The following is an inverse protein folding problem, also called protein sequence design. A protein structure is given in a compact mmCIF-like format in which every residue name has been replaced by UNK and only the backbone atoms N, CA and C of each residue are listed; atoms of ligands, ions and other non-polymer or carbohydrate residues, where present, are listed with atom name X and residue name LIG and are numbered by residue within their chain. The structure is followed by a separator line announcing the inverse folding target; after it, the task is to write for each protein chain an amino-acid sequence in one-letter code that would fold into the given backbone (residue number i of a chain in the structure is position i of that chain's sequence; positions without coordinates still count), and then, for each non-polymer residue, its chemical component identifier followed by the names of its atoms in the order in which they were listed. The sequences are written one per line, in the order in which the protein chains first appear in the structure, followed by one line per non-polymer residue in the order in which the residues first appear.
data_IF_673336662942
#
_entry.id   IF_673336662942
#
_cell.length_a   1.000
_cell.length_b   1.000
_cell.length_c   1.000
_cell.angle_alpha   90.00
_cell.angle_beta   90.00
_cell.angle_gamma   90.00
#
_symmetry.space_group_name_H-M   'P 1'
#
loop_
_entity.id
_entity.type
_entity.pdbx_description
1 polymer ?
#
# COMPACT_ATOMS: atom_id res chain seq x y z
N UNK A 1 49.70 -5.42 -33.67
CA UNK A 1 49.51 -4.49 -32.76
C UNK A 1 47.82 -4.33 -32.85
N UNK A 2 47.38 -4.60 -31.70
CA UNK A 2 45.85 -4.92 -31.56
C UNK A 2 45.43 -3.59 -31.67
N UNK A 3 44.33 -3.25 -32.63
CA UNK A 3 42.92 -1.93 -32.39
C UNK A 3 41.62 -2.54 -32.83
N UNK A 4 40.79 -3.10 -31.48
CA UNK A 4 39.38 -3.88 -31.70
C UNK A 4 38.56 -2.45 -31.34
N UNK A 5 37.92 -2.27 -32.85
CA UNK A 5 36.66 -1.91 -33.12
C UNK A 5 35.40 -1.68 -31.87
N UNK A 6 35.59 -1.20 -31.30
CA UNK A 6 34.30 -1.30 -30.22
C UNK A 6 33.42 -0.58 -31.26
N UNK A 7 32.26 -1.33 -30.94
CA UNK A 7 30.93 -1.42 -31.50
C UNK A 7 29.83 -0.74 -30.54
N UNK A 8 29.79 0.46 -31.41
CA UNK A 8 28.12 1.58 -31.19
C UNK A 8 27.57 0.93 -30.33
N UNK A 9 26.86 0.82 -29.70
CA UNK A 9 26.08 0.44 -28.49
C UNK A 9 24.83 1.60 -28.46
N UNK A 10 23.72 1.63 -28.73
CA UNK A 10 22.90 2.84 -28.66
C UNK A 10 22.84 3.03 -27.09
N UNK A 11 22.86 4.49 -27.25
CA UNK A 11 22.69 5.47 -26.28
C UNK A 11 21.29 5.08 -25.76
N UNK A 12 21.57 4.31 -24.42
CA UNK A 12 20.49 4.15 -23.34
C UNK A 12 20.80 5.86 -22.87
N UNK A 13 19.86 6.70 -23.35
CA UNK A 13 19.66 7.80 -22.67
C UNK A 13 19.58 7.99 -21.47
N UNK A 14 20.05 8.54 -20.52
CA UNK A 14 19.98 8.61 -19.23
C UNK A 14 18.73 9.31 -19.20
N UNK A 15 17.61 8.80 -18.86
CA UNK A 15 16.53 9.97 -18.13
C UNK A 15 17.03 10.44 -17.26
N UNK A 16 17.63 11.77 -16.92
CA UNK A 16 17.75 12.32 -15.86
C UNK A 16 17.38 12.55 -14.72
N UNK A 17 17.55 12.47 -13.43
CA UNK A 17 16.69 12.74 -12.14
C UNK A 17 15.96 13.84 -11.99
N UNK A 18 14.71 13.60 -12.58
CA UNK A 18 13.79 14.49 -12.15
C UNK A 18 13.28 13.44 -10.76
N UNK A 19 13.64 14.54 -9.72
CA UNK A 19 13.31 13.78 -9.01
C UNK A 19 11.05 13.47 -9.23
N UNK A 20 10.79 12.65 -8.94
CA UNK A 20 9.93 12.15 -8.56
C UNK A 20 8.23 12.85 -7.96
N UNK A 21 9.23 13.78 -7.24
CA UNK A 21 8.25 14.71 -6.00
C UNK A 21 9.01 15.78 -5.96
N UNK A 22 8.58 17.27 -6.17
CA UNK A 22 8.67 18.67 -5.50
C UNK A 22 8.18 18.99 -4.22
N UNK A 23 9.06 18.65 -3.08
CA UNK A 23 8.70 18.68 -2.11
C UNK A 23 8.85 20.02 -1.35
N UNK A 24 7.24 20.44 -1.32
CA UNK A 24 7.33 21.95 -1.17
C UNK A 24 7.10 21.50 0.25
N UNK A 25 7.50 21.93 1.33
CA UNK A 25 7.73 21.92 2.80
C UNK A 25 6.58 22.63 3.30
N UNK A 26 6.35 23.68 2.89
CA UNK A 26 4.89 24.49 3.04
C UNK A 26 3.44 23.68 2.79
N UNK A 27 3.97 22.90 2.21
CA UNK A 27 2.03 22.07 1.90
C UNK A 27 2.50 20.29 2.49
N UNK A 28 1.27 20.33 2.93
CA UNK A 28 1.45 18.66 3.36
C UNK A 28 0.92 17.62 2.01
N UNK A 29 2.10 17.18 1.83
CA UNK A 29 2.05 16.08 0.64
C UNK A 29 0.95 15.16 0.39
N UNK A 30 0.43 15.33 -0.09
CA UNK A 30 -0.80 14.42 -1.00
C UNK A 30 -0.28 12.87 -1.59
N UNK A 31 -0.98 12.19 -1.35
CA UNK A 31 -0.97 10.67 -1.91
C UNK A 31 -1.14 10.34 -3.31
N UNK A 32 -0.07 10.25 -4.07
CA UNK A 32 -0.06 10.11 -5.45
C UNK A 32 -0.39 8.27 -5.74
N UNK A 33 -0.41 8.04 -6.37
CA UNK A 33 -1.00 6.79 -7.12
C UNK A 33 0.44 6.01 -6.82
N UNK A 34 1.57 6.35 -6.74
CA UNK A 34 2.36 5.92 -6.24
C UNK A 34 2.92 4.77 -5.12
N UNK A 35 2.65 5.91 -4.34
CA UNK A 35 2.80 6.21 -2.91
C UNK A 35 1.67 5.77 -1.93
N UNK A 36 0.35 5.22 -2.67
CA UNK A 36 -0.90 4.27 -2.92
C UNK A 36 -0.04 2.70 -2.62
N UNK A 37 0.40 2.64 -4.06
CA UNK A 37 1.08 1.20 -3.86
C UNK A 37 1.61 0.52 -3.08
N UNK A 38 2.71 1.63 -2.67
CA UNK A 38 3.79 1.35 -1.98
C UNK A 38 3.24 1.15 -0.47
N UNK A 39 2.46 2.29 -0.23
CA UNK A 39 1.70 1.99 1.07
C UNK A 39 0.68 0.81 0.96
N UNK A 40 -0.35 0.15 0.25
CA UNK A 40 -1.10 -1.08 0.53
C UNK A 40 0.40 -2.36 1.11
N UNK A 41 1.09 -2.34 0.18
CA UNK A 41 2.35 -3.07 0.14
C UNK A 41 2.97 -3.30 1.40
N UNK A 42 3.31 -1.99 1.90
CA UNK A 42 4.21 -1.88 2.81
C UNK A 42 2.94 -2.54 4.60
N UNK A 43 1.62 -2.35 4.10
CA UNK A 43 0.59 -2.59 6.03
C UNK A 43 0.30 -4.15 5.25
N UNK A 44 0.48 -4.34 4.10
CA UNK A 44 -0.01 -6.01 3.33
C UNK A 44 1.56 -6.99 4.55
N UNK A 45 2.72 -6.34 3.82
CA UNK A 45 3.60 -7.07 4.35
C UNK A 45 4.51 -7.13 5.67
N UNK A 46 3.65 -6.16 6.62
CA UNK A 46 4.22 -5.81 7.98
C UNK A 46 2.63 -6.07 8.74
N UNK A 47 1.67 -6.57 8.35
CA UNK A 47 0.84 -7.23 8.67
C UNK A 47 -0.39 -6.46 10.07
N UNK A 48 -0.48 -4.98 9.55
CA UNK A 48 -0.97 -3.97 10.36
C UNK A 48 -1.80 -4.25 11.19
N UNK A 49 -2.96 -5.62 10.61
CA UNK A 49 -3.96 -5.82 11.75
C UNK A 49 -3.89 -6.90 12.23
N UNK A 50 -2.92 -7.43 12.57
CA UNK A 50 -2.19 -8.96 13.35
C UNK A 50 -1.77 -7.52 14.87
N UNK A 51 -1.13 -6.84 14.68
CA UNK A 51 -0.56 -5.90 15.76
C UNK A 51 -1.51 -5.49 16.81
N UNK A 52 -0.65 -6.20 18.29
CA UNK A 52 -1.10 -6.49 19.31
C UNK A 52 -1.79 -4.67 19.91
N UNK A 53 -2.66 -5.36 21.14
CA UNK A 53 -3.67 -4.64 21.64
C UNK A 53 -2.24 -3.24 22.34
N UNK A 54 -2.82 -2.09 21.90
CA UNK A 54 -1.74 -1.10 22.11
C UNK A 54 -0.55 -0.98 21.94
N UNK A 55 -0.36 -1.32 20.38
CA UNK A 55 0.93 -1.57 19.98
C UNK A 55 0.71 -0.92 18.40
N UNK A 56 -0.78 -0.30 18.19
CA UNK A 56 -1.28 -0.01 16.80
C UNK A 56 -0.36 0.93 16.63
N UNK A 57 0.03 1.83 17.34
CA UNK A 57 0.55 3.07 17.03
C UNK A 57 1.92 3.24 16.73
N UNK A 58 2.22 2.31 17.37
CA UNK A 58 4.16 2.20 16.83
C UNK A 58 4.05 1.56 15.72
N UNK A 59 3.22 0.39 15.30
CA UNK A 59 3.07 -0.27 13.64
C UNK A 59 2.90 1.02 12.75
N UNK A 60 1.79 1.44 13.51
CA UNK A 60 1.59 2.90 11.86
C UNK A 60 2.17 3.79 12.16
N UNK A 61 3.36 4.00 13.05
CA UNK A 61 4.39 4.70 12.68
C UNK A 61 5.17 4.01 11.98
N UNK A 62 5.94 3.17 12.43
CA UNK A 62 6.43 2.21 11.06
C UNK A 62 6.41 2.37 9.92
N UNK A 63 4.82 2.01 9.50
CA UNK A 63 4.26 2.01 8.33
C UNK A 63 4.92 3.69 7.79
N UNK A 64 4.86 4.53 8.28
CA UNK A 64 5.15 5.81 7.80
C UNK A 64 6.34 6.08 7.55
N UNK A 65 7.37 5.51 8.29
CA UNK A 65 9.13 5.76 8.69
C UNK A 65 9.42 4.85 7.62
N UNK A 66 8.96 3.86 7.21
CA UNK A 66 9.14 3.31 5.51
C UNK A 66 8.60 3.62 4.35
N UNK A 67 7.25 4.13 4.71
CA UNK A 67 6.42 4.69 3.17
C UNK A 67 7.74 6.48 2.99
N UNK A 68 7.62 6.74 4.36
CA UNK A 68 8.70 7.98 3.59
C UNK A 68 9.77 8.27 3.32
N UNK A 69 10.51 6.87 3.97
CA UNK A 69 12.30 6.73 3.50
C UNK A 69 12.22 5.89 1.86
N UNK A 70 10.86 5.75 1.63
CA UNK A 70 10.65 4.97 -0.50
C UNK A 70 10.45 5.72 -0.98
N UNK A 71 9.72 7.22 -0.69
CA UNK A 71 9.03 8.16 -1.64
C UNK A 71 9.42 9.50 -1.57
N UNK A 72 10.38 9.57 -0.51
CA UNK A 72 11.30 10.79 -0.15
C UNK A 72 9.71 11.57 0.20
N UNK A 73 9.00 11.45 1.09
CA UNK A 73 8.09 12.17 1.48
C UNK A 73 8.16 12.29 3.31
N UNK A 74 6.84 13.30 3.36
CA UNK A 74 6.78 13.51 5.05
C UNK A 74 5.23 13.45 5.40
N UNK A 75 4.94 11.83 5.21
CA UNK A 75 3.66 11.45 6.01
C UNK A 75 3.70 11.52 7.31
N UNK A 76 2.77 11.37 8.00
CA UNK A 76 2.41 10.81 9.24
C UNK A 76 2.12 10.03 9.12
N UNK A 77 2.03 8.84 10.17
CA UNK A 77 1.46 7.79 10.82
C UNK A 77 -0.39 7.40 10.65
N UNK A 78 -0.81 8.88 11.29
CA UNK A 78 -2.91 9.16 11.24
C UNK A 78 -2.32 9.41 9.46
N UNK A 79 -1.68 10.31 8.65
CA UNK A 79 -2.74 10.22 7.52
C UNK A 79 -2.11 8.83 7.03
N UNK A 80 -1.11 7.92 6.97
CA UNK A 80 -1.60 6.67 6.31
C UNK A 80 -2.45 5.62 6.92
N UNK A 81 -2.75 5.19 7.74
CA UNK A 81 -3.79 4.88 8.63
C UNK A 81 -5.33 5.37 7.48
N UNK A 82 -5.47 6.74 7.91
CA UNK A 82 -6.84 7.19 7.42
C UNK A 82 -6.81 6.93 6.23
N UNK A 83 -5.96 6.86 5.27
CA UNK A 83 -5.29 6.48 3.85
C UNK A 83 -6.15 5.48 3.34
N UNK A 84 -5.52 4.23 4.50
CA UNK A 84 -5.75 3.10 3.84
C UNK A 84 -7.14 2.49 4.24
N UNK A 85 -7.42 3.14 5.36
CA UNK A 85 -9.20 3.21 6.07
C UNK A 85 -9.85 3.52 4.89
N UNK A 86 -9.95 4.93 3.94
CA UNK A 86 -10.35 5.41 2.90
C UNK A 86 -10.65 4.56 1.80
N UNK A 87 -8.98 4.03 1.22
CA UNK A 87 -8.94 2.59 0.26
C UNK A 87 -9.78 1.99 0.11
N UNK A 88 -9.77 0.97 1.88
CA UNK A 88 -10.58 0.02 1.37
C UNK A 88 -11.75 0.25 1.71
N UNK A 89 -12.84 1.31 2.25
CA UNK A 89 -13.84 1.72 2.06
C UNK A 89 -14.23 1.92 0.74
N UNK A 90 -13.85 2.62 -0.17
CA UNK A 90 -13.94 2.97 -1.04
C UNK A 90 -14.06 1.64 -2.29
N UNK A 91 -12.69 0.96 -2.22
CA UNK A 91 -12.71 -0.26 -2.93
C UNK A 91 -14.01 -1.33 -2.59
N UNK A 92 -14.67 -1.27 -1.25
CA UNK A 92 -15.99 -1.92 -0.66
C UNK A 92 -16.87 -1.44 -1.81
N UNK A 93 -17.33 0.03 -1.88
CA UNK A 93 -18.39 0.63 -2.18
C UNK A 93 -18.25 0.17 -3.63
N UNK A 94 -17.21 0.44 -4.20
CA UNK A 94 -17.07 0.23 -5.72
C UNK A 94 -17.26 -1.14 -6.01
N UNK A 95 -16.90 -2.41 -5.25
CA UNK A 95 -17.00 -3.45 -5.64
C UNK A 95 -18.89 -4.01 -5.90
N UNK A 96 -19.12 -3.10 -4.39
CA UNK A 96 -20.71 -3.02 -4.20
C UNK A 96 -21.70 -2.69 -5.63
N UNK A 97 -21.52 -1.57 -5.82
CA UNK A 97 -21.54 -0.57 -6.93
C UNK A 97 -22.05 -1.74 -8.53
N UNK A 98 -20.30 -1.74 -8.93
CA UNK A 98 -20.33 -2.87 -9.86
C UNK A 98 -21.15 -4.34 -9.77
N UNK A 99 -21.13 -5.09 -8.65
CA UNK A 99 -22.13 -6.09 -8.33
C UNK A 99 -23.49 -5.33 -8.57
N UNK A 100 -23.96 -4.87 -8.66
CA UNK A 100 -25.61 -3.93 -8.35
C UNK A 100 -25.68 -3.46 -10.15
N UNK A 101 -24.87 -2.98 -10.61
CA UNK A 101 -25.08 -2.91 -12.02
C UNK A 101 -24.67 -3.43 -13.00
N UNK A 102 -23.86 -4.66 -12.91
CA UNK A 102 -22.95 -5.41 -14.01
C UNK A 102 -23.26 -7.23 -13.69
N UNK A 103 -23.45 -7.01 -12.34
CA UNK A 103 -23.69 -8.49 -12.22
C UNK A 103 -22.14 -9.02 -11.67
N UNK A 104 -20.93 -8.28 -12.79
CA UNK A 104 -19.55 -9.27 -12.49
C UNK A 104 -18.49 -7.93 -11.91
N UNK A 105 -17.49 -7.81 -11.24
CA UNK A 105 -16.78 -7.65 -10.65
C UNK A 105 -15.41 -6.93 -11.75
N UNK A 106 -15.96 -5.89 -12.04
CA UNK A 106 -14.69 -4.72 -13.48
C UNK A 106 -13.07 -5.10 -13.06
N UNK A 107 -12.44 -4.83 -14.50
CA UNK A 107 -11.05 -5.14 -14.26
C UNK A 107 -10.60 -3.85 -13.44
N UNK A 108 -9.92 -4.43 -12.05
CA UNK A 108 -9.17 -4.11 -11.08
C UNK A 108 -7.87 -3.69 -11.22
N UNK A 109 -7.36 -2.48 -11.43
CA UNK A 109 -6.55 -1.77 -11.18
C UNK A 109 -5.13 -2.32 -10.53
N UNK A 110 -4.01 -2.43 -10.79
CA UNK A 110 -2.77 -2.85 -9.76
C UNK A 110 -3.12 -2.36 -8.38
N UNK A 111 -3.45 -1.40 -8.33
CA UNK A 111 -3.92 -1.17 -6.50
C UNK A 111 -4.88 -1.68 -6.11
N UNK A 112 -6.10 -2.01 -6.62
CA UNK A 112 -7.35 -2.48 -6.10
C UNK A 112 -6.95 -4.03 -5.70
N UNK A 113 -6.54 -4.68 -6.96
CA UNK A 113 -5.97 -6.11 -6.70
C UNK A 113 -4.74 -6.29 -5.44
N UNK A 114 -4.07 -5.34 -4.89
CA UNK A 114 -3.39 -4.73 -4.05
C UNK A 114 -4.28 -5.09 -2.39
N UNK A 115 -4.93 -3.70 -2.39
CA UNK A 115 -6.16 -3.40 -1.68
C UNK A 115 -7.16 -4.62 -1.34
N UNK A 116 -7.75 -5.52 -2.38
CA UNK A 116 -8.70 -6.67 -1.99
C UNK A 116 -7.90 -8.09 -1.41
N UNK A 117 -6.10 -8.13 -1.69
CA UNK A 117 -5.47 -8.81 -1.18
C UNK A 117 -5.33 -8.50 0.24
N UNK A 118 -5.26 -7.56 0.21
CA UNK A 118 -4.78 -7.08 2.14
C UNK A 118 -6.28 -7.36 3.05
N UNK A 119 -7.76 -6.77 2.43
CA UNK A 119 -8.48 -7.29 2.83
C UNK A 119 -8.78 -9.32 3.08
N UNK A 120 -8.30 -9.50 2.00
CA UNK A 120 -8.61 -11.08 1.93
C UNK A 120 -7.79 -11.83 3.76
N UNK A 121 -6.26 -11.01 3.66
CA UNK A 121 -5.88 -11.56 4.74
C UNK A 121 -5.92 -11.32 5.76
N UNK A 122 -6.25 -9.63 6.10
CA UNK A 122 -7.01 -9.04 7.12
C UNK A 122 -8.44 -10.14 7.60
N UNK A 123 -9.41 -10.62 7.17
CA UNK A 123 -10.76 -10.77 7.13
C UNK A 123 -10.12 -12.32 7.54
N UNK A 124 -9.44 -13.49 6.70
CA UNK A 124 -8.92 -14.62 7.67
C UNK A 124 -8.18 -14.27 8.58
N UNK A 125 -7.43 -13.42 9.28
CA UNK A 125 -6.59 -13.36 10.53
C UNK A 125 -8.14 -12.99 11.52
N UNK A 126 -8.99 -12.03 11.32
CA UNK A 126 -10.24 -11.73 12.26
C UNK A 126 -10.69 -12.91 12.49
N UNK A 127 -11.09 -13.73 11.60
CA UNK A 127 -12.09 -15.10 11.04
C UNK A 127 -11.39 -16.12 12.56
N UNK A 128 -9.80 -16.72 12.27
CA UNK A 128 -9.08 -17.41 13.41
C UNK A 128 -8.93 -16.71 14.52
N UNK A 129 -8.90 -15.44 15.03
CA UNK A 129 -8.98 -14.62 16.42
C UNK A 129 -10.43 -14.98 16.65
N UNK A 130 -11.49 -15.05 16.08
CA UNK A 130 -12.93 -15.58 16.77
C UNK A 130 -13.46 -16.63 16.69
N UNK A 131 -12.82 -17.42 16.18
CA UNK A 131 -12.51 -19.15 16.14
C UNK A 131 -11.62 -19.30 17.10
N UNK A 132 -10.66 -18.97 17.94
CA UNK A 132 -10.29 -18.86 18.85
C UNK A 132 -10.95 -18.30 19.71
N UNK A 133 -11.15 -17.20 20.26
CA UNK A 133 -12.23 -16.35 21.33
C UNK A 133 -13.56 -17.70 21.55
N UNK A 134 -14.14 -17.99 20.74
CA UNK A 134 -15.47 -18.82 20.74
C UNK A 134 -15.08 -20.32 21.31
N UNK A 135 -13.84 -21.00 21.12
CA UNK A 135 -13.46 -21.88 21.56
C UNK A 135 -13.02 -22.03 23.22
N UNK A 136 -12.48 -20.82 23.23
CA UNK A 136 -12.07 -20.39 24.63
C UNK A 136 -13.45 -20.09 25.65
N UNK A 137 -14.44 -19.64 24.98
CA UNK A 137 -15.54 -19.10 25.87
C UNK A 137 -16.48 -20.66 25.67
N UNK A 138 -16.58 -21.66 25.08
CA UNK A 138 -16.99 -22.93 25.19
C UNK A 138 -16.41 -23.99 26.56
N UNK A 139 -15.35 -23.62 26.76
CA UNK A 139 -14.73 -24.07 27.94
C UNK A 139 -15.60 -23.76 28.66
#
# INVERSE_FOLDING_TARGET
MSNPRVLNGPACEQLDDIPFRIVDSMKRSRFQSHDLLKLIRIVTRRQTYAAPHGQGEDEWQAVADELNETVEAAFSFRACRDKVAALLKEHKRATSASRQASGIVEKHTGLSNLVEAYLQLKTRFEERQQAERTRRTAR
#
